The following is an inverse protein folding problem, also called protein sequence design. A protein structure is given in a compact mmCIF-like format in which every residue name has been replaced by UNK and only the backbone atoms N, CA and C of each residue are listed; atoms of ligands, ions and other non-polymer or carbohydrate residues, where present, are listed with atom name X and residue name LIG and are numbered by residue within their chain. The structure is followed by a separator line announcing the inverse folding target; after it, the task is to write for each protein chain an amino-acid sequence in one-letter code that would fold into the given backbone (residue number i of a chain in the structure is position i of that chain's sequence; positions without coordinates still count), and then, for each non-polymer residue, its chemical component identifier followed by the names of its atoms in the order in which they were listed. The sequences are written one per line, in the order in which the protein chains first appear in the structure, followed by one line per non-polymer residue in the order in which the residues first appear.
data_IF_489865806206
#
_entry.id   IF_489865806206
#
_cell.length_a   1.000
_cell.length_b   1.000
_cell.length_c   1.000
_cell.angle_alpha   90.00
_cell.angle_beta   90.00
_cell.angle_gamma   90.00
#
_symmetry.space_group_name_H-M   'P 1'
#
loop_
_entity.id
_entity.type
_entity.pdbx_description
1 polymer ?
#
# COMPACT_ATOMS: atom_id res chain seq x y z
N UNK A 1 14.26 -20.61 -2.08
CA UNK A 1 15.34 -19.30 -1.95
C UNK A 1 15.84 -18.64 -3.49
N UNK A 2 15.09 -18.97 -4.05
CA UNK A 2 15.93 -19.16 -5.75
C UNK A 2 14.72 -18.05 -6.34
N UNK A 3 13.69 -17.57 -5.34
CA UNK A 3 12.87 -16.89 -6.36
C UNK A 3 12.74 -15.26 -5.85
N UNK A 4 13.49 -15.29 -5.01
CA UNK A 4 13.28 -13.23 -4.18
C UNK A 4 14.03 -12.22 -5.30
N UNK A 5 15.52 -12.98 -6.06
CA UNK A 5 16.02 -11.86 -7.19
C UNK A 5 14.94 -11.61 -7.85
N UNK A 6 14.52 -12.41 -8.25
CA UNK A 6 13.40 -12.45 -9.68
C UNK A 6 12.27 -11.39 -9.17
N UNK A 7 11.78 -11.79 -8.33
CA UNK A 7 10.30 -11.21 -8.26
C UNK A 7 10.78 -10.06 -8.16
N UNK A 8 11.77 -9.56 -6.85
CA UNK A 8 12.50 -8.42 -7.09
C UNK A 8 12.85 -7.26 -8.24
N UNK A 9 13.72 -8.09 -9.10
CA UNK A 9 13.63 -7.44 -10.45
C UNK A 9 12.82 -7.66 -11.02
N UNK A 10 11.49 -8.17 -10.90
CA UNK A 10 10.43 -7.91 -12.26
C UNK A 10 9.48 -6.39 -10.96
N UNK A 11 9.54 -6.63 -9.93
CA UNK A 11 9.12 -5.42 -8.99
C UNK A 11 10.00 -4.01 -9.88
N UNK A 12 11.07 -4.08 -9.82
CA UNK A 12 11.49 -2.91 -10.42
C UNK A 12 11.99 -2.55 -11.58
N UNK A 13 11.57 -3.56 -12.59
CA UNK A 13 11.10 -3.38 -14.02
C UNK A 13 9.55 -2.86 -14.29
N UNK A 14 8.83 -3.16 -13.24
CA UNK A 14 7.30 -3.10 -13.38
C UNK A 14 7.24 -1.37 -12.81
N UNK A 15 8.27 -0.75 -12.49
CA UNK A 15 8.46 0.71 -11.97
C UNK A 15 8.47 0.65 -10.39
N UNK A 16 8.23 -0.25 -9.46
CA UNK A 16 8.25 0.44 -8.28
C UNK A 16 9.65 0.71 -7.50
N UNK A 17 9.53 1.18 -6.55
CA UNK A 17 10.90 2.27 -5.60
C UNK A 17 11.05 1.37 -4.54
N UNK A 18 9.83 0.98 -3.88
CA UNK A 18 9.67 0.52 -2.12
C UNK A 18 9.40 -1.53 -2.28
N UNK A 19 9.72 -2.03 -1.97
CA UNK A 19 9.98 -3.27 -1.58
C UNK A 19 8.46 -3.29 -0.19
N UNK A 20 7.54 -3.32 0.22
CA UNK A 20 7.12 -3.78 1.45
C UNK A 20 6.98 -4.81 1.88
N UNK A 21 7.10 -5.36 3.12
CA UNK A 21 6.75 -6.57 4.45
C UNK A 21 6.78 -6.45 5.29
N UNK A 22 5.55 -7.70 5.52
CA UNK A 22 5.52 -7.86 7.23
C UNK A 22 6.80 -8.58 7.93
N UNK A 23 6.67 -8.84 8.72
CA UNK A 23 7.83 -9.24 9.55
C UNK A 23 7.02 -10.88 10.82
N UNK A 24 6.80 -11.82 10.34
CA UNK A 24 6.39 -12.90 10.91
C UNK A 24 6.45 -13.47 12.19
N UNK A 25 6.07 -13.18 12.90
CA UNK A 25 7.26 -13.44 14.20
C UNK A 25 6.76 -14.89 14.36
N UNK A 26 5.39 -15.66 14.76
CA UNK A 26 5.81 -16.76 14.87
C UNK A 26 6.35 -18.32 13.60
N UNK A 27 6.87 -17.28 12.73
CA UNK A 27 7.77 -18.36 12.04
C UNK A 27 9.08 -18.12 12.75
N UNK A 28 9.64 -17.05 13.02
CA UNK A 28 10.94 -16.63 13.59
C UNK A 28 11.33 -17.11 15.02
N UNK A 29 10.14 -17.09 16.04
CA UNK A 29 10.54 -17.65 17.39
C UNK A 29 9.31 -18.95 17.46
N UNK A 30 9.27 -20.07 17.32
CA UNK A 30 8.46 -20.90 16.80
C UNK A 30 8.16 -21.94 18.34
N UNK A 31 9.60 -21.58 19.48
CA UNK A 31 9.23 -21.66 20.25
C UNK A 31 9.78 -20.88 21.46
N UNK A 32 9.39 -19.94 22.45
CA UNK A 32 10.07 -19.08 23.62
C UNK A 32 11.66 -19.14 23.82
N UNK A 33 12.32 -17.99 22.98
CA UNK A 33 13.39 -17.69 22.80
C UNK A 33 14.43 -18.55 22.00
N UNK A 34 14.47 -19.29 21.00
CA UNK A 34 14.66 -20.08 19.52
C UNK A 34 13.79 -19.17 18.40
N UNK A 35 15.01 -18.52 18.30
CA UNK A 35 14.92 -17.78 16.68
C UNK A 35 15.56 -18.66 15.50
N UNK A 36 14.35 -18.89 14.52
CA UNK A 36 14.91 -19.05 12.93
C UNK A 36 14.57 -17.99 11.91
N UNK A 37 15.81 -17.42 11.74
CA UNK A 37 16.25 -16.71 10.55
C UNK A 37 16.78 -17.48 9.29
N UNK A 38 16.48 -19.00 9.20
CA UNK A 38 17.12 -19.48 8.08
C UNK A 38 16.34 -19.56 6.65
N UNK A 39 17.16 -20.15 5.58
CA UNK A 39 16.00 -20.37 4.63
C UNK A 39 15.20 -19.36 4.26
N UNK A 40 13.88 -19.60 3.87
CA UNK A 40 12.87 -18.32 3.77
C UNK A 40 12.29 -17.26 4.97
N UNK A 41 12.71 -17.67 6.03
CA UNK A 41 12.78 -16.86 7.40
C UNK A 41 13.78 -15.84 7.32
N UNK A 42 15.07 -15.91 6.20
CA UNK A 42 16.39 -15.10 6.42
C UNK A 42 15.96 -13.74 6.23
N UNK A 43 14.86 -12.96 6.79
CA UNK A 43 14.63 -11.40 6.86
C UNK A 43 15.97 -11.00 6.41
N UNK A 44 17.24 -10.83 7.17
CA UNK A 44 18.47 -10.44 7.12
C UNK A 44 18.88 -9.86 5.03
N UNK A 45 18.57 -11.21 4.60
CA UNK A 45 19.21 -11.26 3.27
C UNK A 45 17.93 -11.05 2.14
N UNK A 46 16.55 -11.21 2.63
CA UNK A 46 15.83 -10.42 2.12
C UNK A 46 15.29 -9.16 1.82
N UNK A 47 16.06 -8.23 2.77
CA UNK A 47 16.11 -7.03 3.08
C UNK A 47 17.88 -6.88 2.17
N UNK A 48 18.55 -7.04 2.45
CA UNK A 48 20.24 -6.82 1.54
C UNK A 48 19.56 -7.08 0.10
N UNK A 49 18.54 -8.36 -0.04
CA UNK A 49 18.70 -8.54 -1.99
C UNK A 49 18.03 -7.43 -2.48
N UNK A 50 16.87 -6.52 -1.72
CA UNK A 50 16.30 -5.33 -1.88
C UNK A 50 17.27 -3.56 -2.06
N UNK A 51 18.03 -4.05 -1.47
CA UNK A 51 19.08 -3.08 -1.32
C UNK A 51 20.24 -3.63 -2.60
N UNK A 52 20.71 -4.82 -2.93
CA UNK A 52 21.66 -4.50 -3.72
C UNK A 52 20.94 -4.52 -5.35
N UNK A 53 19.47 -4.55 -5.29
CA UNK A 53 18.68 -4.48 -6.53
C UNK A 53 18.18 -2.77 -6.81
N UNK A 54 18.78 -2.09 -5.59
CA UNK A 54 18.85 -0.06 -5.22
C UNK A 54 17.81 -0.15 -4.83
N UNK A 55 16.40 -0.68 -4.95
CA UNK A 55 15.39 -0.41 -4.16
C UNK A 55 15.15 -0.12 -2.56
N UNK A 56 14.21 0.57 -1.91
CA UNK A 56 14.16 0.80 -0.62
C UNK A 56 13.30 -0.38 -0.05
N UNK A 57 13.13 -0.68 1.44
CA UNK A 57 12.12 -1.57 2.05
C UNK A 57 11.49 -0.66 2.84
N UNK A 58 9.90 -0.98 2.96
CA UNK A 58 9.39 -0.48 4.01
C UNK A 58 9.08 -1.90 4.98
N UNK A 59 9.19 -1.81 6.16
CA UNK A 59 9.09 -2.83 7.18
C UNK A 59 7.96 -2.85 7.80
N UNK A 60 6.90 -3.54 7.73
CA UNK A 60 5.52 -3.84 9.01
C UNK A 60 6.22 -4.72 10.00
N UNK A 61 6.82 -4.00 11.29
CA UNK A 61 7.07 -4.99 12.07
C UNK A 61 5.99 -6.15 12.78
N UNK A 62 5.03 -5.28 12.97
CA UNK A 62 3.58 -5.58 13.74
C UNK A 62 4.17 -5.74 15.17
N UNK A 63 3.72 -6.72 16.49
CA UNK A 63 3.98 -8.11 16.00
C UNK A 63 2.64 -8.34 15.46
N UNK A 64 1.48 -7.84 15.67
CA UNK A 64 0.03 -8.41 15.12
C UNK A 64 0.36 -7.78 13.68
N UNK A 65 0.03 -8.56 12.62
CA UNK A 65 0.08 -8.27 11.27
C UNK A 65 -1.29 -8.24 10.49
N UNK A 66 -1.76 -9.09 11.13
CA UNK A 66 -3.10 -9.82 10.18
C UNK A 66 -2.62 -10.40 9.25
N UNK A 67 -2.59 -10.11 7.86
CA UNK A 67 -1.96 -11.04 7.15
C UNK A 67 -2.66 -11.97 6.18
N UNK A 68 -4.17 -12.33 6.63
CA UNK A 68 -4.33 -13.33 6.31
C UNK A 68 -3.84 -15.04 7.23
N UNK A 69 -2.89 -14.22 7.61
CA UNK A 69 -1.85 -15.27 8.56
C UNK A 69 -2.07 -15.96 9.65
N UNK A 70 -1.75 -16.86 10.38
CA UNK A 70 -2.22 -18.00 11.10
C UNK A 70 -1.89 -16.95 11.98
N UNK A 71 -2.62 -16.84 13.07
CA UNK A 71 -2.71 -16.30 14.05
C UNK A 71 -2.27 -14.63 14.36
N UNK A 72 -2.48 -13.73 13.54
CA UNK A 72 -2.22 -12.81 12.65
C UNK A 72 -0.90 -12.56 13.04
N UNK A 73 0.18 -13.86 12.82
CA UNK A 73 1.59 -13.09 12.95
C UNK A 73 1.86 -13.83 14.33
N UNK A 74 1.10 -13.97 15.31
CA UNK A 74 1.36 -13.74 16.74
C UNK A 74 1.79 -15.83 17.19
N UNK A 75 3.22 -15.89 17.88
CA UNK A 75 3.45 -17.35 17.97
C UNK A 75 2.60 -18.09 19.37
N UNK A 76 2.29 -19.05 18.49
CA UNK A 76 0.85 -19.60 19.39
C UNK A 76 1.43 -20.11 21.03
N UNK A 77 2.75 -20.26 21.72
CA UNK A 77 3.29 -20.86 22.64
C UNK A 77 2.78 -19.16 23.64
N UNK A 78 2.50 -17.76 22.71
CA UNK A 78 2.60 -16.69 23.47
C UNK A 78 0.89 -16.69 24.12
N UNK A 79 -0.03 -17.72 23.82
CA UNK A 79 -1.37 -17.42 24.79
C UNK A 79 -1.10 -17.94 25.75
N UNK A 80 0.33 -18.91 26.39
CA UNK A 80 -0.01 -19.75 27.80
C UNK A 80 1.08 -18.87 28.42
N UNK A 81 1.03 -17.82 28.29
CA UNK A 81 2.24 -16.74 28.98
C UNK A 81 0.77 -15.68 29.83
N UNK A 82 1.17 -16.43 31.32
CA UNK A 82 0.14 -15.89 32.42
C UNK A 82 0.07 -14.40 32.44
N UNK A 83 -1.16 -13.90 33.00
CA UNK A 83 -1.63 -13.01 32.53
C UNK A 83 -1.78 -12.12 31.16
N UNK A 84 -1.09 -12.90 29.83
CA UNK A 84 -1.10 -12.49 28.37
C UNK A 84 -2.99 -12.19 28.19
N UNK A 85 -2.92 -10.70 27.48
CA UNK A 85 -4.27 -10.14 26.80
C UNK A 85 -3.57 -9.59 25.46
N UNK A 86 -3.99 -10.00 24.30
CA UNK A 86 -3.11 -9.73 23.14
C UNK A 86 -3.81 -8.06 22.76
N UNK A 87 -2.81 -6.77 22.19
CA UNK A 87 -3.43 -6.03 21.66
C UNK A 87 -4.09 -5.20 22.42
N UNK A 88 -3.83 -4.92 23.94
CA UNK A 88 -4.38 -4.29 24.78
C UNK A 88 -3.16 -3.69 25.77
N UNK A 89 -3.22 -2.37 26.60
CA UNK A 89 -2.01 -2.01 27.40
C UNK A 89 -1.84 -3.40 28.79
N UNK A 90 -0.90 -4.07 28.61
CA UNK A 90 -0.69 -4.92 29.64
C UNK A 90 1.39 -5.40 29.17
N UNK A 91 2.13 -5.57 30.27
CA UNK A 91 3.12 -5.40 30.44
C UNK A 91 3.77 -6.51 29.28
N UNK A 92 3.47 -7.64 28.95
CA UNK A 92 3.89 -8.60 28.50
C UNK A 92 4.02 -8.60 26.65
N UNK A 93 3.46 -7.63 25.95
CA UNK A 93 3.04 -7.71 24.60
C UNK A 93 2.43 -5.96 24.16
N UNK A 94 3.64 -5.76 23.54
CA UNK A 94 3.56 -4.48 23.10
C UNK A 94 3.76 -4.07 21.21
N UNK A 95 3.11 -3.36 20.05
CA UNK A 95 3.42 -3.01 18.88
C UNK A 95 2.08 -3.27 17.89
N UNK A 96 1.94 -3.15 16.62
CA UNK A 96 0.85 -3.07 16.38
C UNK A 96 0.35 -3.25 14.70
N UNK A 97 -0.72 -3.43 14.11
CA UNK A 97 -1.31 -3.60 12.58
C UNK A 97 -2.66 -2.83 12.35
N UNK A 98 -3.23 -1.96 11.96
CA UNK A 98 -4.84 -1.71 12.09
C UNK A 98 -5.78 -1.99 13.46
N UNK A 99 -4.86 -1.17 13.96
CA UNK A 99 -5.35 -0.79 15.31
C UNK A 99 -6.96 -0.49 15.69
N UNK A 100 -6.95 0.76 15.12
CA UNK A 100 -8.16 1.32 15.03
C UNK A 100 -9.24 0.47 14.79
N UNK A 101 -9.69 -0.10 14.10
CA UNK A 101 -10.76 -1.19 13.90
C UNK A 101 -11.12 -2.21 15.58
N UNK A 102 -10.62 -2.11 16.13
CA UNK A 102 -10.41 -2.82 17.04
C UNK A 102 -10.31 -1.75 18.61
N UNK A 103 -9.54 -0.83 18.40
CA UNK A 103 -9.53 0.25 19.94
C UNK A 103 -10.87 0.18 20.57
N UNK A 104 -11.53 0.72 19.73
CA UNK A 104 -12.87 1.03 20.46
C UNK A 104 -13.34 -0.54 21.39
N UNK A 105 -12.79 -1.05 21.52
CA UNK A 105 -13.47 -2.38 21.94
C UNK A 105 -13.05 -2.48 23.04
N UNK A 106 -11.57 -1.54 23.26
CA UNK A 106 -10.97 -1.59 24.52
C UNK A 106 -10.99 -0.26 25.46
N UNK A 107 -11.81 0.26 25.02
CA UNK A 107 -12.36 1.87 25.77
C UNK A 107 -11.10 2.33 26.54
N UNK A 108 -10.39 2.88 27.49
CA UNK A 108 -9.48 3.98 28.00
C UNK A 108 -8.50 3.08 27.65
N UNK A 109 -8.26 1.92 27.46
CA UNK A 109 -7.06 0.97 27.52
C UNK A 109 -6.43 0.93 25.62
N UNK A 110 -7.54 1.08 24.89
CA UNK A 110 -6.94 1.41 23.24
C UNK A 110 -6.04 2.22 23.19
N UNK A 111 -6.35 3.97 23.51
CA UNK A 111 -6.09 5.26 23.51
C UNK A 111 -4.36 4.92 24.35
N UNK A 112 -4.27 4.66 24.91
CA UNK A 112 -3.09 4.43 26.29
C UNK A 112 -1.93 3.56 25.30
N UNK A 113 -2.89 2.27 24.66
CA UNK A 113 -2.01 1.29 24.13
C UNK A 113 -1.63 2.01 23.01
N UNK A 114 -2.21 2.55 22.27
CA UNK A 114 -1.72 3.56 20.60
C UNK A 114 -0.30 4.31 21.30
N UNK A 115 -0.49 5.22 22.33
CA UNK A 115 0.27 5.91 22.92
C UNK A 115 1.89 5.27 23.11
N UNK A 116 1.60 3.90 23.77
CA UNK A 116 2.29 3.46 24.29
C UNK A 116 2.94 3.18 23.29
N UNK A 117 2.40 1.95 22.36
CA UNK A 117 2.94 1.68 21.02
C UNK A 117 3.89 2.41 20.07
N UNK A 118 3.88 3.87 19.83
CA UNK A 118 3.93 4.95 18.93
C UNK A 118 5.51 5.13 19.85
N UNK A 119 5.07 5.46 21.03
CA UNK A 119 6.35 5.70 21.98
C UNK A 119 7.53 5.08 21.65
N UNK A 120 7.06 3.60 22.09
CA UNK A 120 8.22 2.56 21.75
C UNK A 120 8.76 2.34 20.36
N UNK A 121 8.09 2.51 19.64
CA UNK A 121 8.91 2.71 18.03
C UNK A 121 9.24 3.50 18.07
N UNK A 122 9.16 4.74 18.04
CA UNK A 122 10.36 6.11 18.19
C UNK A 122 11.26 5.96 19.02
N UNK A 123 11.05 5.57 20.35
CA UNK A 123 11.94 5.59 21.30
C UNK A 123 13.49 4.60 20.80
N UNK A 124 13.17 3.85 19.89
CA UNK A 124 13.86 2.39 18.96
C UNK A 124 15.05 3.30 18.07
N UNK A 125 14.93 4.26 17.85
CA UNK A 125 15.63 5.44 17.22
C UNK A 125 16.20 4.92 15.89
N UNK A 126 15.56 4.49 15.03
CA UNK A 126 15.82 3.78 14.19
C UNK A 126 16.08 4.90 13.02
N UNK A 127 16.24 5.88 12.94
CA UNK A 127 16.86 6.84 11.73
C UNK A 127 15.81 7.20 10.89
N UNK A 128 14.29 6.37 10.98
CA UNK A 128 13.70 6.73 9.96
C UNK A 128 11.98 6.81 10.27
N UNK A 129 10.81 7.21 9.71
CA UNK A 129 9.22 6.98 10.07
C UNK A 129 9.05 5.77 10.12
N UNK A 130 8.28 6.39 10.78
CA UNK A 130 7.11 5.29 11.71
C UNK A 130 6.19 5.81 10.90
N UNK A 131 5.45 4.62 10.78
CA UNK A 131 3.78 4.78 10.16
C UNK A 131 2.87 3.52 10.71
N UNK A 132 1.55 3.89 11.34
CA UNK A 132 0.49 3.48 11.59
C UNK A 132 -0.77 3.45 10.63
N UNK A 133 -1.08 2.23 10.15
CA UNK A 133 -1.90 1.75 8.90
C UNK A 133 -3.86 2.04 9.85
N UNK A 134 -4.61 2.73 8.76
CA UNK A 134 -5.76 2.69 9.34
C UNK A 134 -5.63 3.24 10.92
N UNK A 135 -5.41 4.52 11.35
CA UNK A 135 -4.69 5.16 12.69
C UNK A 135 -5.09 6.35 12.84
N UNK A 136 -6.42 6.73 12.58
CA UNK A 136 -6.51 8.06 12.34
C UNK A 136 -6.34 9.03 14.07
N UNK A 137 -5.75 8.51 14.99
CA UNK A 137 -5.19 9.66 16.01
C UNK A 137 -3.79 9.08 16.39
N UNK A 138 -3.24 8.50 15.37
CA UNK A 138 -1.60 8.37 15.21
C UNK A 138 -0.51 9.13 16.06
N UNK A 139 -0.33 9.06 17.29
CA UNK A 139 0.16 10.37 17.45
C UNK A 139 1.91 10.90 16.84
N UNK A 140 2.48 12.28 17.11
CA UNK A 140 3.09 12.52 16.52
C UNK A 140 4.61 12.04 16.79
N UNK A 141 5.77 11.65 16.22
CA UNK A 141 5.71 12.01 14.47
C UNK A 141 5.14 10.74 13.83
N UNK A 142 4.72 9.77 14.46
CA UNK A 142 4.04 8.81 13.33
C UNK A 142 2.75 8.92 12.46
N UNK A 143 3.07 8.43 11.34
CA UNK A 143 2.57 9.13 10.15
C UNK A 143 1.09 7.43 9.84
N UNK A 144 -0.06 8.52 9.95
CA UNK A 144 -1.60 7.57 9.65
C UNK A 144 -1.20 7.22 8.45
N UNK A 145 -1.40 6.00 7.77
CA UNK A 145 -2.00 5.74 6.48
C UNK A 145 -3.21 5.13 6.52
N UNK A 146 -3.47 4.85 5.30
CA UNK A 146 -4.61 4.26 4.49
C UNK A 146 -4.13 2.99 3.83
N UNK A 147 -5.47 2.13 4.59
CA UNK A 147 -5.57 0.62 3.26
C UNK A 147 -6.98 0.60 2.59
N UNK A 148 -7.18 -0.37 1.75
CA UNK A 148 -8.04 -0.17 1.01
C UNK A 148 -8.05 -0.42 -0.62
N UNK A 149 -9.23 -0.38 -1.39
CA UNK A 149 -9.02 -0.46 -2.99
C UNK A 149 -9.41 1.08 -3.47
N UNK A 150 -9.63 1.81 -2.67
CA UNK A 150 -10.14 3.08 -3.04
C UNK A 150 -9.89 4.47 -2.29
N UNK A 151 -8.54 4.47 -1.52
CA UNK A 151 -7.98 5.28 -0.37
C UNK A 151 -8.18 7.21 -1.55
N UNK A 152 -7.83 6.81 -2.94
CA UNK A 152 -7.77 8.03 -3.61
C UNK A 152 -9.34 8.80 -3.46
N UNK A 153 -10.72 7.96 -2.71
CA UNK A 153 -11.69 8.50 -2.93
C UNK A 153 -12.16 8.44 -1.10
N UNK A 154 -11.42 7.69 -0.40
CA UNK A 154 -12.17 7.31 0.96
C UNK A 154 -11.21 7.79 2.32
N UNK A 155 -9.87 8.00 2.00
CA UNK A 155 -8.56 8.28 2.71
C UNK A 155 -9.49 10.38 2.92
N UNK A 156 -9.51 10.47 4.07
CA UNK A 156 -9.45 11.59 4.40
C UNK A 156 -8.44 12.41 4.53
N UNK A 157 -7.03 12.32 4.24
CA UNK A 157 -6.06 12.69 5.08
C UNK A 157 -5.19 12.51 6.09
N UNK A 158 -3.71 12.83 6.19
CA UNK A 158 -3.17 12.14 7.11
C UNK A 158 -3.39 13.31 8.26
N UNK A 159 -3.35 12.74 9.91
CA UNK A 159 -3.90 13.60 10.84
C UNK A 159 -3.27 14.58 11.31
N UNK A 160 -1.97 15.15 10.70
CA UNK A 160 -1.56 16.76 10.75
C UNK A 160 -1.11 16.96 9.56
N UNK A 161 -1.05 18.26 9.41
CA UNK A 161 -0.67 18.83 8.14
C UNK A 161 0.74 18.43 7.37
N UNK A 162 1.65 18.00 8.43
CA UNK A 162 2.98 18.47 8.59
C UNK A 162 3.60 16.88 8.08
N UNK A 163 2.51 16.30 7.81
CA UNK A 163 2.51 14.77 7.27
C UNK A 163 1.80 14.21 5.96
N UNK A 164 3.18 13.22 5.72
CA UNK A 164 2.27 12.71 4.01
C UNK A 164 0.85 12.26 3.94
N UNK A 165 0.69 12.19 3.21
CA UNK A 165 -0.86 11.09 2.12
C UNK A 165 -0.21 9.79 1.75
N UNK A 166 0.05 8.87 2.71
CA UNK A 166 0.35 7.20 2.07
C UNK A 166 -0.74 6.09 2.78
N UNK A 167 -0.55 5.81 1.22
CA UNK A 167 -1.37 4.67 1.17
C UNK A 167 -0.69 3.26 1.32
N UNK A 168 -0.49 2.79 2.27
CA UNK A 168 -0.06 1.31 2.87
C UNK A 168 -0.31 0.26 2.15
N UNK A 169 -1.71 0.29 1.56
CA UNK A 169 -1.72 -1.09 1.09
C UNK A 169 -3.21 -0.94 0.47
N UNK A 170 -2.84 -0.51 -1.09
CA UNK A 170 -3.72 -0.68 -2.39
C UNK A 170 -4.09 -2.24 -2.66
N UNK A 171 -5.35 -2.37 -2.14
CA UNK A 171 -5.89 -4.30 -2.41
C UNK A 171 -5.77 -4.63 -4.04
N UNK A 172 -5.06 -5.38 -4.29
CA UNK A 172 -4.79 -5.57 -5.80
C UNK A 172 -5.48 -6.86 -6.09
N UNK A 173 -6.30 -7.15 -5.32
CA UNK A 173 -7.17 -8.56 -5.21
C UNK A 173 -8.01 -8.54 -3.69
N UNK A 174 -8.32 -9.80 -3.90
CA UNK A 174 -8.75 -10.26 -2.33
C UNK A 174 -8.35 -11.76 -1.94
N UNK A 175 -7.51 -11.76 -1.16
CA UNK A 175 -7.77 -13.17 -0.74
C UNK A 175 -8.58 -14.31 -0.91
N UNK A 176 -8.17 -15.43 -1.32
CA UNK A 176 -9.44 -16.17 -1.67
C UNK A 176 -9.55 -17.19 -0.87
N UNK A 177 -10.61 -17.71 -0.23
CA UNK A 177 -10.87 -18.71 1.10
C UNK A 177 -11.61 -20.40 0.20
N UNK A 178 -11.17 -21.09 0.87
CA UNK A 178 -11.72 -22.97 0.45
C UNK A 178 -13.15 -22.68 -0.14
N UNK A 179 -13.21 -23.21 -1.38
CA UNK A 179 -14.60 -23.33 -1.88
C UNK A 179 -14.95 -21.72 -2.12
N UNK A 180 -14.40 -20.52 -2.41
CA UNK A 180 -14.85 -19.50 -3.36
C UNK A 180 -14.50 -19.20 -4.51
N UNK A 181 -14.73 -18.74 -5.01
CA UNK A 181 -14.03 -17.50 -6.37
C UNK A 181 -13.06 -16.87 -6.57
N UNK A 182 -12.08 -16.86 -7.03
CA UNK A 182 -11.22 -14.96 -6.82
C UNK A 182 -11.63 -14.05 -7.12
N UNK A 183 -11.54 -13.35 -6.23
CA UNK A 183 -12.10 -11.80 -6.54
C UNK A 183 -11.27 -11.06 -7.90
N UNK A 184 -11.53 -10.74 -8.74
CA UNK A 184 -10.78 -9.95 -9.84
C UNK A 184 -10.73 -8.48 -9.88
N UNK A 185 -9.91 -7.74 -9.46
CA UNK A 185 -9.85 -6.27 -9.49
C UNK A 185 -9.06 -5.69 -10.89
N UNK A 186 -9.58 -5.20 -12.12
CA UNK A 186 -9.14 -4.82 -12.92
C UNK A 186 -7.90 -4.10 -12.86
N UNK A 187 -7.27 -3.71 -14.07
CA UNK A 187 -6.31 -3.08 -14.51
C UNK A 187 -6.19 -1.79 -14.09
N UNK A 188 -7.13 -1.42 -14.83
CA UNK A 188 -7.99 0.01 -15.24
C UNK A 188 -8.46 0.67 -13.72
N UNK A 189 -9.08 -0.02 -12.72
CA UNK A 189 -9.84 0.20 -11.65
C UNK A 189 -8.28 0.57 -10.54
N UNK A 190 -7.75 -0.04 -10.75
CA UNK A 190 -6.31 -0.11 -9.34
C UNK A 190 -5.38 0.89 -10.20
N UNK A 191 -5.60 1.49 -11.43
CA UNK A 191 -4.56 2.16 -12.22
C UNK A 191 -5.55 4.09 -12.09
N UNK A 192 -6.70 4.24 -11.86
CA UNK A 192 -8.28 5.03 -11.28
C UNK A 192 -7.96 5.85 -10.08
N UNK A 193 -7.33 4.56 -9.08
CA UNK A 193 -7.39 4.68 -7.79
C UNK A 193 -6.31 5.16 -7.28
N UNK A 194 -5.19 4.22 -8.15
CA UNK A 194 -3.76 5.13 -8.12
C UNK A 194 -3.44 6.73 -8.67
N UNK A 195 -4.18 6.89 -9.74
CA UNK A 195 -3.72 7.50 -10.37
C UNK A 195 -4.82 9.09 -9.65
N UNK A 196 -5.92 8.66 -8.68
CA UNK A 196 -6.67 9.80 -8.33
C UNK A 196 -6.14 10.11 -7.11
N UNK A 197 -5.24 9.01 -6.18
CA UNK A 197 -4.75 9.33 -4.96
C UNK A 197 -3.67 10.28 -4.94
N UNK A 198 -2.69 10.10 -6.57
CA UNK A 198 -1.31 11.00 -6.96
C UNK A 198 -2.04 12.27 -6.81
N UNK A 199 -3.00 12.54 -7.60
CA UNK A 199 -3.98 13.77 -8.15
C UNK A 199 -4.27 14.75 -6.78
N UNK A 200 -4.41 13.56 -5.73
CA UNK A 200 -5.02 14.39 -4.48
C UNK A 200 -3.87 14.57 -3.39
N UNK A 201 -2.74 14.90 -3.49
CA UNK A 201 -1.38 14.85 -2.82
C UNK A 201 -1.12 13.27 -2.11
N UNK A 202 -1.36 12.28 -2.88
CA UNK A 202 -0.86 11.25 -2.31
C UNK A 202 0.78 10.94 -2.81
N UNK A 203 1.75 10.47 -2.05
CA UNK A 203 2.95 10.59 -1.93
C UNK A 203 3.38 9.51 -2.03
N UNK A 204 2.83 8.06 -1.38
CA UNK A 204 3.38 6.77 -1.33
C UNK A 204 2.19 5.74 -1.38
N UNK A 205 2.27 5.21 -2.38
CA UNK A 205 1.50 3.49 -2.20
C UNK A 205 2.43 2.32 -2.36
N UNK A 206 1.77 1.40 -2.14
CA UNK A 206 2.32 0.37 -1.96
C UNK A 206 0.30 -0.91 -2.32
N UNK A 207 0.78 -1.87 -3.14
CA UNK A 207 0.04 -2.43 -3.80
C UNK A 207 0.09 -3.59 -2.94
N UNK A 208 -0.86 -4.39 -2.20
CA UNK A 208 -1.16 -5.46 -1.16
C UNK A 208 -1.98 -6.33 -1.92
N UNK A 209 -1.89 -7.02 -3.12
CA UNK A 209 -0.37 -7.86 -2.94
C UNK A 209 0.54 -7.18 -4.62
N UNK A 210 1.67 -7.10 -4.56
CA UNK A 210 2.59 -6.62 -5.67
C UNK A 210 3.03 -8.34 -6.14
N UNK A 211 3.04 -9.33 -5.58
CA UNK A 211 3.42 -10.36 -5.49
C UNK A 211 2.91 -11.10 -4.31
N UNK A 212 1.77 -12.08 -4.00
CA UNK A 212 1.32 -13.04 -3.25
C UNK A 212 1.92 -14.07 -2.71
N UNK A 213 1.59 -14.67 -3.88
CA UNK A 213 2.55 -15.97 -3.65
C UNK A 213 1.88 -17.05 -2.61
N UNK A 214 2.56 -18.17 -2.06
CA UNK A 214 2.13 -18.85 -1.53
C UNK A 214 2.34 -18.85 0.00
N UNK A 215 1.07 -19.81 0.59
CA UNK A 215 1.33 -19.96 2.28
C UNK A 215 1.51 -21.44 2.61
N UNK A 216 3.01 -21.40 2.21
CA UNK A 216 3.20 -22.80 2.53
C UNK A 216 3.57 -23.48 3.62
N UNK A 217 3.01 -24.67 4.22
CA UNK A 217 3.48 -25.38 5.16
C UNK A 217 2.10 -25.33 5.87
N UNK A 218 2.12 -25.28 7.20
CA UNK A 218 0.99 -25.69 7.94
C UNK A 218 0.79 -24.58 8.48
N UNK A 219 1.46 -23.35 8.97
CA UNK A 219 1.72 -22.27 9.52
C UNK A 219 1.36 -21.25 9.31
N UNK A 220 1.00 -20.98 8.39
CA UNK A 220 1.15 -19.91 6.94
C UNK A 220 -0.51 -19.33 7.04
N UNK A 221 -1.42 -19.79 6.43
CA UNK A 221 -2.77 -19.64 6.10
C UNK A 221 -3.57 -19.42 7.47
N UNK A 222 -4.67 -18.25 7.35
CA UNK A 222 -5.45 -18.44 8.73
C UNK A 222 -6.89 -18.39 7.74
N UNK A 223 -7.29 -19.35 7.73
CA UNK A 223 -9.05 -19.51 6.71
C UNK A 223 -9.07 -19.38 5.59
N UNK A 224 -7.35 -19.46 4.80
CA UNK A 224 -7.33 -18.97 3.54
C UNK A 224 -7.21 -20.25 2.66
N UNK A 225 -6.92 -20.02 1.46
CA UNK A 225 -6.06 -20.91 0.59
C UNK A 225 -4.96 -21.27 0.40
N UNK A 226 -3.97 -22.46 0.31
CA UNK A 226 -2.61 -22.35 -0.01
C UNK A 226 -2.13 -21.00 -0.95
N UNK A 227 -2.77 -20.60 -1.73
CA UNK A 227 -2.26 -19.69 -2.74
C UNK A 227 -2.51 -18.56 -2.31
N UNK A 228 -1.98 -17.69 -2.64
CA UNK A 228 -2.20 -16.14 -1.57
C UNK A 228 -2.18 -15.12 -2.59
N UNK A 229 -3.07 -14.51 -3.17
CA UNK A 229 -3.30 -13.41 -4.01
C UNK A 229 -3.06 -13.35 -5.32
N UNK A 230 -3.30 -14.71 -5.85
CA UNK A 230 -2.90 -14.92 -7.52
C UNK A 230 -3.13 -14.38 -8.51
N UNK A 231 -4.13 -13.30 -8.45
CA UNK A 231 -4.65 -12.37 -8.67
C UNK A 231 -3.53 -11.01 -8.87
N UNK A 232 -2.71 -10.58 -8.23
CA UNK A 232 -1.57 -9.41 -7.84
C UNK A 232 -1.00 -9.72 -9.41
N UNK A 233 0.30 -8.05 -9.61
CA UNK A 233 0.75 -8.25 -10.70
C UNK A 233 1.42 -9.13 -10.83
N UNK A 234 2.53 -9.54 -10.02
CA UNK A 234 2.98 -11.07 -10.22
C UNK A 234 2.39 -12.07 -9.66
N UNK A 235 1.77 -13.49 -10.52
CA UNK A 235 1.46 -14.19 -10.17
C UNK A 235 1.52 -14.82 -8.94
N UNK A 236 0.98 -16.15 -8.71
CA UNK A 236 1.49 -17.19 -7.73
C UNK A 236 3.37 -17.74 -7.82
N UNK A 237 3.21 -18.26 -9.11
CA UNK A 237 4.30 -18.43 -9.53
C UNK A 237 5.56 -17.20 -9.98
N UNK A 238 5.17 -16.25 -9.55
CA UNK A 238 6.11 -14.92 -10.03
C UNK A 238 6.14 -14.57 -11.53
N UNK A 239 4.91 -15.12 -12.53
CA UNK A 239 4.90 -14.55 -13.90
C UNK A 239 3.94 -12.93 -13.43
N UNK A 240 4.43 -12.54 -14.86
CA UNK A 240 3.77 -11.09 -15.09
C UNK A 240 2.55 -11.51 -15.29
N UNK A 241 1.27 -10.85 -14.46
CA UNK A 241 0.09 -10.93 -14.98
C UNK A 241 -0.36 -9.73 -15.78
N UNK A 242 -0.36 -10.00 -16.98
CA UNK A 242 -1.22 -9.00 -18.02
C UNK A 242 -2.93 -8.82 -18.09
N UNK A 243 -3.12 -8.15 -18.39
CA UNK A 243 -2.31 -6.82 -18.41
C UNK A 243 -2.03 -5.79 -17.29
N UNK A 244 -2.54 -6.17 -16.07
CA UNK A 244 -2.42 -5.47 -14.87
C UNK A 244 -0.93 -5.57 -14.82
N UNK A 245 -0.15 -6.20 -14.86
CA UNK A 245 1.51 -5.70 -14.62
C UNK A 245 1.51 -4.62 -15.41
N UNK A 246 1.86 -4.77 -16.68
CA UNK A 246 2.03 -3.57 -17.86
C UNK A 246 1.21 -2.55 -17.88
N UNK A 247 0.56 -2.10 -17.42
CA UNK A 247 -0.85 -1.38 -17.82
C UNK A 247 -0.04 -0.38 -15.94
N UNK A 248 0.20 -0.82 -15.21
CA UNK A 248 0.60 -0.04 -13.85
C UNK A 248 2.05 0.46 -14.21
N UNK A 249 3.24 -0.94 -14.86
CA UNK A 249 3.94 0.20 -15.48
C UNK A 249 4.05 1.23 -16.02
N UNK A 250 3.27 1.31 -16.71
CA UNK A 250 3.21 2.76 -17.63
C UNK A 250 2.62 3.62 -17.00
N UNK A 251 1.75 3.33 -16.05
CA UNK A 251 1.11 4.45 -15.32
C UNK A 251 2.49 5.11 -14.08
N UNK A 252 3.34 4.23 -13.77
CA UNK A 252 4.69 4.25 -13.02
C UNK A 252 5.56 5.25 -14.17
N UNK A 253 5.92 5.20 -15.09
CA UNK A 253 6.71 5.79 -16.01
C UNK A 253 6.36 7.03 -15.93
N UNK A 254 4.93 7.48 -16.26
CA UNK A 254 4.14 8.49 -16.58
C UNK A 254 4.00 9.52 -15.42
N UNK A 255 3.95 8.75 -14.08
CA UNK A 255 3.81 9.12 -12.89
C UNK A 255 5.49 9.78 -12.81
N UNK A 256 6.56 9.18 -12.86
CA UNK A 256 7.98 9.46 -12.62
C UNK A 256 8.36 10.38 -13.21
N UNK A 257 8.22 10.67 -14.98
CA UNK A 257 8.20 11.96 -15.82
C UNK A 257 7.33 12.99 -15.26
N UNK A 258 6.25 12.86 -14.16
CA UNK A 258 5.36 14.20 -13.59
C UNK A 258 6.57 14.91 -12.32
N UNK A 259 7.71 14.12 -11.88
CA UNK A 259 8.35 14.25 -10.74
C UNK A 259 7.87 15.31 -10.15
N UNK A 260 9.01 16.43 -10.84
CA UNK A 260 8.85 17.86 -10.64
C UNK A 260 7.77 18.53 -10.18
N UNK A 261 6.87 18.62 -10.95
CA UNK A 261 5.57 19.56 -10.41
C UNK A 261 4.51 19.12 -9.47
N UNK A 262 4.97 17.25 -9.32
CA UNK A 262 4.29 16.96 -8.73
C UNK A 262 4.50 16.69 -7.13
N UNK A 263 5.94 17.22 -6.84
CA UNK A 263 7.03 17.82 -5.51
C UNK A 263 7.22 19.15 -5.01
N UNK A 264 6.94 20.24 -6.21
CA UNK A 264 7.14 21.04 -6.01
C UNK A 264 6.04 21.94 -6.52
N UNK A 265 5.49 21.97 -7.70
CA UNK A 265 4.41 22.69 -7.66
C UNK A 265 3.41 22.70 -6.69
N UNK A 266 2.74 24.09 -7.25
CA UNK A 266 1.50 24.23 -6.00
C UNK A 266 0.14 23.75 -7.57
N UNK A 267 -0.85 23.11 -6.09
CA UNK A 267 -2.02 21.86 -6.80
C UNK A 267 -2.94 22.86 -6.66
N UNK A 268 -3.89 22.84 -7.97
CA UNK A 268 -5.02 23.27 -8.06
C UNK A 268 -6.09 22.53 -8.27
N UNK A 269 -7.16 22.31 -8.52
CA UNK A 269 -8.64 22.10 -8.83
C UNK A 269 -9.62 22.12 -9.36
N UNK A 270 -10.67 22.09 -10.19
CA UNK A 270 -11.72 22.81 -10.54
C UNK A 270 -12.77 22.09 -11.10
N UNK A 271 -13.67 22.18 -11.62
CA UNK A 271 -14.37 21.00 -12.20
C UNK A 271 -14.25 22.07 -14.15
N UNK A 272 -14.77 20.39 -14.42
CA UNK A 272 -14.22 20.11 -16.24
C UNK A 272 -15.74 19.94 -16.89
N UNK A 273 -16.28 19.80 -16.11
CA UNK A 273 -18.00 18.83 -16.26
C UNK A 273 -18.89 18.85 -14.82
N UNK A 274 -19.99 18.45 -14.79
CA UNK A 274 -20.75 18.19 -14.12
C UNK A 274 -20.55 16.47 -13.51
N UNK A 275 -19.47 15.59 -13.85
CA UNK A 275 -18.88 14.68 -13.24
C UNK A 275 -17.50 14.61 -13.49
N UNK A 276 -16.92 15.60 -14.26
CA UNK A 276 -15.36 15.87 -14.26
C UNK A 276 -14.69 17.14 -14.00
N UNK A 277 -13.46 16.18 -13.07
CA UNK A 277 -12.39 17.80 -12.68
C UNK A 277 -11.17 17.70 -12.74
N UNK A 278 -10.53 18.80 -12.95
CA UNK A 278 -9.03 18.61 -13.40
C UNK A 278 -8.15 18.53 -11.73
N UNK A 279 -7.32 17.89 -11.12
CA UNK A 279 -6.40 18.22 -10.84
C UNK A 279 -5.50 18.63 -11.65
N UNK A 280 -4.45 19.88 -11.11
CA UNK A 280 -3.40 20.84 -11.68
C UNK A 280 -1.75 21.09 -10.87
N UNK A 281 -1.17 20.44 -10.85
CA UNK A 281 0.12 20.94 -10.29
C UNK A 281 0.97 21.57 -11.26
N UNK A 282 1.53 23.17 -10.75
CA UNK A 282 1.74 23.91 -11.92
C UNK A 282 3.43 24.84 -10.74
N UNK A 283 4.58 24.58 -11.47
CA UNK A 283 5.71 25.18 -11.04
C UNK A 283 5.53 26.87 -11.63
N UNK A 284 6.29 27.94 -11.18
CA UNK A 284 6.20 28.96 -11.68
C UNK A 284 7.50 29.23 -12.72
N UNK A 285 7.69 28.01 -13.05
CA UNK A 285 8.66 27.97 -14.16
C UNK A 285 8.54 27.32 -15.39
N UNK A 286 6.79 26.86 -15.33
CA UNK A 286 6.36 26.58 -16.45
C UNK A 286 6.19 25.00 -16.41
N UNK A 287 6.67 24.02 -15.39
CA UNK A 287 6.59 22.57 -15.51
C UNK A 287 5.06 23.06 -14.88
N UNK A 288 3.96 21.24 -15.79
CA UNK A 288 3.15 21.63 -15.34
C UNK A 288 2.59 20.14 -15.51
N UNK A 289 2.07 19.26 -14.35
CA UNK A 289 1.46 18.24 -14.88
C UNK A 289 -0.57 18.60 -14.67
N UNK A 290 -1.26 17.69 -15.01
CA UNK A 290 -3.09 17.55 -15.10
C UNK A 290 -3.25 16.30 -15.40
N UNK A 291 -4.55 16.06 -14.45
CA UNK A 291 -5.20 14.83 -14.03
C UNK A 291 -6.84 15.40 -14.19
N UNK A 292 -7.16 14.62 -15.40
CA UNK A 292 -8.58 14.85 -16.26
C UNK A 292 -9.07 13.69 -15.59
N UNK A 293 -10.52 13.93 -14.56
CA UNK A 293 -10.87 13.17 -14.09
C UNK A 293 -12.59 12.88 -14.25
N UNK A 294 -12.59 12.20 -15.35
CA UNK A 294 -14.10 11.45 -15.52
C UNK A 294 -14.95 10.18 -14.57
N UNK A 295 -15.76 10.50 -13.22
CA UNK A 295 -16.22 9.89 -12.41
C UNK A 295 -17.55 9.65 -13.11
N UNK A 296 -17.97 9.58 -14.09
CA UNK A 296 -19.15 8.89 -14.40
C UNK A 296 -18.36 7.45 -15.30
N UNK A 297 -19.27 6.36 -14.14
CA UNK A 297 -19.28 5.22 -14.85
C UNK A 297 -19.29 4.77 -15.83
N UNK A 298 -20.28 5.25 -17.01
CA UNK A 298 -21.26 4.69 -17.75
C UNK A 298 -20.63 5.43 -19.37
N UNK A 299 -20.61 6.57 -19.46
CA UNK A 299 -20.11 7.65 -20.56
C UNK A 299 -18.75 8.06 -20.34
N UNK A 300 -18.58 8.14 -21.63
CA UNK A 300 -17.63 8.98 -21.98
C UNK A 300 -17.89 10.51 -22.23
N UNK A 301 -16.76 11.52 -21.77
CA UNK A 301 -16.93 12.75 -21.74
C UNK A 301 -15.93 13.31 -22.15
N UNK A 302 -16.33 14.41 -23.42
CA UNK A 302 -15.29 15.32 -24.04
C UNK A 302 -15.75 16.87 -23.04
N UNK A 303 -14.24 17.04 -22.27
CA UNK A 303 -14.04 17.90 -21.34
C UNK A 303 -12.72 18.89 -22.39
N UNK A 304 -13.47 19.94 -22.01
CA UNK A 304 -12.23 21.61 -22.53
C UNK A 304 -11.45 21.93 -21.19
N UNK A 305 -9.97 21.96 -21.88
CA UNK A 305 -9.05 21.69 -20.70
C UNK A 305 -7.90 22.60 -21.59
N UNK A 306 -7.52 24.06 -21.23
CA UNK A 306 -6.42 24.45 -21.57
C UNK A 306 -6.50 25.01 -23.34
N UNK A 307 -7.53 25.46 -23.80
CA UNK A 307 -7.99 25.37 -24.93
C UNK A 307 -8.02 24.15 -25.73
N UNK A 308 -7.68 23.06 -25.67
CA UNK A 308 -7.64 21.37 -25.89
C UNK A 308 -8.95 20.70 -25.47
N UNK A 309 -9.14 20.14 -26.43
CA UNK A 309 -10.89 19.35 -26.27
C UNK A 309 -10.20 17.20 -26.12
N UNK A 310 -10.57 16.95 -24.81
CA UNK A 310 -10.00 15.17 -24.60
C UNK A 310 -11.33 14.98 -24.46
N UNK A 311 -11.30 13.86 -24.96
CA UNK A 311 -12.49 12.50 -24.76
C UNK A 311 -11.40 11.76 -23.38
N UNK A 312 -12.76 11.68 -22.27
CA UNK A 312 -12.11 10.60 -21.18
C UNK A 312 -13.30 9.85 -21.16
N UNK A 313 -12.80 8.38 -21.10
CA UNK A 313 -13.19 7.11 -21.04
C UNK A 313 -14.13 6.91 -19.55
N UNK A 314 -15.47 5.61 -19.58
CA UNK A 314 -16.36 6.57 -18.11
C UNK A 314 -14.92 5.82 -17.04
N UNK A 315 -15.28 6.51 -15.87
CA UNK A 315 -14.36 6.04 -14.85
C UNK A 315 -12.74 5.82 -14.66
N UNK A 316 -12.18 6.90 -15.58
CA UNK A 316 -11.18 7.19 -16.32
C UNK A 316 -10.42 8.22 -15.92
N UNK A 317 -9.08 8.66 -15.75
CA UNK A 317 -7.95 9.27 -15.66
C UNK A 317 -7.40 9.65 -16.80
N UNK A 318 -7.25 10.70 -17.58
CA UNK A 318 -6.02 10.91 -17.90
C UNK A 318 -5.15 12.12 -17.47
N UNK A 319 -4.19 11.57 -17.74
CA UNK A 319 -2.37 12.39 -17.38
C UNK A 319 -1.83 12.93 -18.51
N UNK A 320 -1.55 14.22 -18.10
CA UNK A 320 -1.12 15.26 -18.69
C UNK A 320 0.20 15.79 -18.38
N UNK A 321 1.30 15.05 -18.67
CA UNK A 321 2.81 15.13 -17.74
C UNK A 321 3.04 16.71 -18.40
N UNK A 322 2.53 17.18 -19.21
CA UNK A 322 2.93 19.03 -19.60
C UNK A 322 1.79 19.74 -19.58
N UNK A 323 0.71 19.30 -19.00
CA UNK A 323 -0.97 20.11 -19.15
C UNK A 323 -1.39 20.46 -20.38
N UNK A 324 -0.67 19.50 -21.79
CA UNK A 324 -0.82 20.08 -23.02
C UNK A 324 -1.11 18.54 -23.47
N UNK A 325 -0.34 17.46 -23.62
CA UNK A 325 -0.75 16.05 -23.80
C UNK A 325 -0.82 14.90 -23.17
N UNK A 326 -2.31 14.15 -23.62
CA UNK A 326 -2.51 13.06 -22.83
C UNK A 326 -1.85 11.93 -23.44
N UNK A 327 -1.06 11.63 -22.31
CA UNK A 327 0.22 10.59 -22.65
C UNK A 327 -0.47 8.67 -22.34
N UNK A 328 -1.14 9.20 -20.88
CA UNK A 328 -1.92 8.17 -20.42
C UNK A 328 -3.41 8.17 -19.88
N UNK A 329 -4.21 7.17 -19.95
CA UNK A 329 -5.51 7.32 -19.41
C UNK A 329 -5.78 5.84 -18.94
N UNK A 330 -6.40 5.83 -17.54
CA UNK A 330 -6.04 4.89 -17.05
C UNK A 330 -7.17 3.39 -17.06
N UNK A 331 -8.23 3.76 -18.63
CA UNK A 331 -8.95 2.78 -18.65
C UNK A 331 -8.46 2.53 -20.22
N UNK A 332 -7.74 3.26 -20.91
CA UNK A 332 -6.90 2.48 -21.69
C UNK A 332 -5.69 1.54 -22.46
#
# INVERSE_FOLDING_TARGET
MQMWSSLIAKAKEGGVDVIQTYVFWNLHEPQPGQYDFSGRYDLVKFIKEIQAQGLYACLRIGPFIESEWTYGGFPFWLHDVPGIVYRTDNEPFKIENEYQNVEAAFHEKGPIYVKWAAKIGVELETGVPWVMCKQTDAPDPVINTCNGMRCGETFGGPNSPNKPSMWTENWTSFYQVYGGEPYIRSAEDIAFHVALFIAKKGSYINYYMYHGGTNFGRTASAYVITSYYDQAPLDEYGLLRQPKWGHLKELHIVIKNCFTPLLQGVQSNFSIGPLQQAYVYEEGMGACVAFLVNNDSTKNATVQFQNNSFELLPKSIGILPDCQNMVFNTAK
#
